data_IF_240980729959
#
_entry.id   IF_240980729959
#
_cell.length_a   1.000
_cell.length_b   1.000
_cell.length_c   1.000
_cell.angle_alpha   90.00
_cell.angle_beta   90.00
_cell.angle_gamma   90.00
#
_symmetry.space_group_name_H-M   'P 1'
#
loop_
_entity.id
_entity.type
_entity.pdbx_description
1 polymer ?
#
# COMPACT_ATOMS: atom_id res chain seq x y z
N UNK A 1 -28.10 1.49 9.42
CA UNK A 1 -26.94 1.56 10.43
C UNK A 1 -26.10 2.17 9.45
N UNK A 2 -24.96 3.39 9.23
CA UNK A 2 -24.73 3.90 8.19
C UNK A 2 -22.71 3.83 8.43
N UNK A 3 -22.34 3.39 7.79
CA UNK A 3 -20.76 3.71 7.28
C UNK A 3 -20.06 4.58 6.77
N UNK A 4 -19.30 5.52 7.48
CA UNK A 4 -18.44 6.29 6.56
C UNK A 4 -17.10 6.28 7.07
N UNK A 5 -16.27 6.89 5.52
CA UNK A 5 -15.15 6.96 5.49
C UNK A 5 -14.73 8.13 5.79
N UNK A 6 -14.00 8.15 7.05
CA UNK A 6 -14.09 9.09 7.52
C UNK A 6 -12.92 10.41 7.41
N UNK A 7 -11.29 9.13 7.05
CA UNK A 7 -10.18 10.18 6.93
C UNK A 7 -9.96 8.93 5.34
N UNK A 8 -9.09 9.43 4.59
CA UNK A 8 -8.33 8.74 3.41
C UNK A 8 -6.74 9.56 3.24
N UNK A 9 -5.76 8.71 3.57
CA UNK A 9 -4.60 8.94 3.14
C UNK A 9 -3.93 7.95 2.42
N UNK A 10 -2.70 8.83 1.94
CA UNK A 10 -1.71 8.30 0.46
C UNK A 10 -0.02 8.40 0.97
N UNK A 11 0.59 7.55 0.70
CA UNK A 11 2.16 7.56 0.80
C UNK A 11 2.63 7.08 -0.23
N UNK A 12 3.58 8.26 -1.47
CA UNK A 12 4.21 7.89 -2.62
C UNK A 12 5.32 7.57 -2.04
N UNK A 13 6.65 6.83 -2.31
CA UNK A 13 7.98 6.21 -2.07
C UNK A 13 8.90 7.63 -3.07
N UNK A 14 9.93 8.21 -2.18
CA UNK A 14 10.75 8.67 -2.52
C UNK A 14 10.19 10.35 -3.45
N UNK A 15 10.90 10.63 -4.94
CA UNK A 15 10.64 11.64 -5.19
C UNK A 15 10.18 11.22 -6.80
N UNK A 16 8.90 11.73 -7.57
CA UNK A 16 8.76 11.69 -8.84
C UNK A 16 9.36 11.34 -9.64
N UNK A 17 9.48 10.33 -9.89
CA UNK A 17 10.20 9.72 -11.34
C UNK A 17 9.96 10.08 -12.55
N UNK A 18 10.39 10.81 -13.71
CA UNK A 18 9.98 10.89 -15.25
C UNK A 18 10.18 10.01 -15.61
N UNK A 19 8.97 10.00 -17.13
CA UNK A 19 9.61 8.77 -18.32
C UNK A 19 11.02 8.65 -18.96
N UNK A 20 11.47 9.98 -18.47
CA UNK A 20 12.90 9.66 -19.06
C UNK A 20 14.19 9.33 -18.49
N UNK A 21 13.96 9.09 -17.00
CA UNK A 21 14.63 8.76 -15.87
C UNK A 21 14.30 6.91 -15.34
N UNK A 22 13.05 6.77 -15.93
CA UNK A 22 12.18 5.07 -14.90
C UNK A 22 13.80 4.58 -15.28
N UNK A 23 14.20 4.26 -16.65
CA UNK A 23 14.77 2.70 -16.61
C UNK A 23 16.55 3.55 -16.04
N UNK A 24 16.74 4.36 -15.28
CA UNK A 24 17.91 4.29 -14.42
C UNK A 24 17.47 3.96 -13.08
N UNK A 25 16.38 3.52 -12.60
CA UNK A 25 15.32 3.16 -12.04
C UNK A 25 15.63 1.47 -11.83
N UNK A 26 14.79 1.51 -12.59
CA UNK A 26 14.59 -0.18 -13.08
C UNK A 26 16.07 -0.90 -13.56
N UNK A 27 16.74 -0.39 -13.92
CA UNK A 27 17.76 -0.87 -14.99
C UNK A 27 17.51 -1.21 -16.35
N UNK A 28 18.81 -1.40 -17.18
CA UNK A 28 18.49 -2.03 -18.53
C UNK A 28 19.00 -4.00 -18.98
N UNK A 29 17.72 -4.44 -19.68
CA UNK A 29 18.22 -5.95 -20.11
C UNK A 29 19.06 -5.54 -21.03
N UNK A 30 20.29 -6.33 -20.69
CA UNK A 30 21.56 -6.90 -21.81
C UNK A 30 21.90 -5.33 -22.56
N UNK A 31 21.93 -4.52 -21.27
CA UNK A 31 22.59 -3.33 -21.39
C UNK A 31 21.59 -2.07 -22.46
N UNK A 32 20.42 -2.70 -22.80
CA UNK A 32 19.80 -2.11 -23.70
C UNK A 32 18.48 -1.57 -23.36
N UNK A 33 18.41 -0.24 -23.63
CA UNK A 33 16.85 0.61 -23.30
C UNK A 33 15.54 -0.13 -24.13
N UNK A 34 14.77 -0.32 -23.30
CA UNK A 34 13.28 -0.97 -24.32
C UNK A 34 12.71 -0.56 -25.58
N UNK A 35 12.72 -1.13 -26.22
CA UNK A 35 12.31 -1.00 -27.85
C UNK A 35 11.02 -0.33 -27.41
N UNK A 36 10.39 -1.04 -26.63
CA UNK A 36 8.48 -1.09 -26.51
C UNK A 36 8.25 0.36 -25.68
N UNK A 37 9.75 0.95 -24.82
CA UNK A 37 9.21 1.97 -24.03
C UNK A 37 8.17 3.14 -24.51
N UNK A 38 8.54 3.61 -25.46
CA UNK A 38 7.98 4.45 -26.03
C UNK A 38 6.46 4.24 -26.60
N UNK A 39 6.31 3.25 -27.00
CA UNK A 39 4.89 2.94 -27.45
C UNK A 39 3.59 2.42 -26.52
N UNK A 40 4.22 1.87 -25.09
CA UNK A 40 3.73 1.78 -24.09
C UNK A 40 3.47 3.45 -23.34
N UNK A 41 4.84 4.04 -23.19
CA UNK A 41 4.16 5.71 -22.50
C UNK A 41 3.25 6.20 -23.31
N UNK A 42 3.74 6.24 -24.80
CA UNK A 42 2.20 6.96 -25.22
C UNK A 42 1.02 6.47 -25.62
N UNK A 43 0.52 5.03 -25.27
CA UNK A 43 -0.43 4.45 -24.84
C UNK A 43 -1.33 5.10 -24.12
N UNK A 44 -0.48 4.53 -22.11
CA UNK A 44 -0.58 4.83 -21.14
C UNK A 44 -0.61 6.02 -20.49
N UNK A 45 -0.20 7.13 -21.28
CA UNK A 45 -0.46 8.55 -21.10
C UNK A 45 0.41 8.65 -19.35
N UNK A 46 0.73 8.31 -18.69
CA UNK A 46 1.50 8.04 -17.77
C UNK A 46 2.75 9.54 -17.84
N UNK A 47 3.37 10.12 -16.94
CA UNK A 47 4.27 11.51 -17.16
C UNK A 47 5.18 11.09 -15.90
N UNK A 48 4.86 10.76 -14.76
CA UNK A 48 5.47 10.89 -13.52
C UNK A 48 4.75 9.33 -12.97
N UNK A 49 5.96 8.60 -12.19
CA UNK A 49 5.76 7.49 -11.57
C UNK A 49 6.30 7.58 -9.97
N UNK A 50 6.12 6.58 -9.10
CA UNK A 50 7.14 6.27 -7.66
C UNK A 50 7.60 4.97 -7.63
N UNK A 51 8.83 5.06 -7.60
CA UNK A 51 9.15 3.64 -7.62
C UNK A 51 9.93 3.28 -5.91
N UNK A 52 10.21 2.81 -5.23
CA UNK A 52 10.55 2.18 -3.85
C UNK A 52 11.96 1.41 -4.10
N UNK A 53 12.79 2.42 -4.66
CA UNK A 53 13.57 1.75 -5.18
C UNK A 53 14.72 3.32 -5.70
N UNK A 54 16.35 2.48 -4.75
CA UNK A 54 16.97 3.77 -5.83
C UNK A 54 17.51 3.75 -7.05
N UNK A 55 18.39 4.80 -7.46
CA UNK A 55 18.91 4.57 -9.03
C UNK A 55 20.18 2.98 -8.86
N UNK A 56 20.41 2.38 -8.14
CA UNK A 56 21.35 1.63 -7.87
C UNK A 56 20.41 0.26 -7.58
N UNK A 57 19.04 0.15 -8.16
CA UNK A 57 18.43 -0.83 -7.55
C UNK A 57 18.04 -1.47 -6.35
N UNK A 58 18.66 -0.46 -4.92
CA UNK A 58 18.08 -0.90 -3.79
C UNK A 58 16.79 -0.59 -3.40
N UNK A 59 16.27 -1.76 -3.30
CA UNK A 59 15.09 -1.17 -2.18
C UNK A 59 14.81 0.03 -1.62
N UNK A 60 13.65 0.92 -1.26
CA UNK A 60 14.14 1.78 0.25
C UNK A 60 13.16 1.51 0.91
N UNK A 61 12.17 0.96 0.29
CA UNK A 61 11.22 0.54 1.61
C UNK A 61 10.52 -0.79 0.83
N UNK A 62 9.69 -1.72 1.75
CA UNK A 62 9.26 -2.66 1.87
C UNK A 62 7.69 -2.34 1.69
N UNK A 63 6.35 -3.47 0.79
CA UNK A 63 5.55 -3.22 1.09
C UNK A 63 4.59 -2.65 2.40
N UNK A 64 4.88 -3.32 3.42
CA UNK A 64 4.67 -3.13 5.02
C UNK A 64 4.69 -1.83 5.24
N UNK A 65 6.44 -1.26 4.93
CA UNK A 65 6.59 0.00 5.46
C UNK A 65 5.81 0.74 4.80
N UNK A 66 5.51 0.76 3.49
CA UNK A 66 4.91 2.05 2.26
C UNK A 66 3.61 1.82 3.45
N UNK A 67 3.19 0.54 3.27
CA UNK A 67 1.52 0.78 3.96
C UNK A 67 1.46 1.52 5.29
N UNK A 68 2.50 1.15 6.18
CA UNK A 68 2.19 1.61 7.99
C UNK A 68 3.14 3.15 7.84
N UNK A 69 3.88 3.77 6.74
CA UNK A 69 3.74 5.23 6.40
C UNK A 69 2.21 5.63 6.05
N UNK A 70 1.53 4.81 4.99
CA UNK A 70 -0.03 5.65 4.93
C UNK A 70 -0.79 5.36 5.43
N UNK A 71 -1.02 4.61 6.51
CA UNK A 71 -1.91 4.71 7.56
C UNK A 71 -1.67 5.74 8.46
N UNK A 72 -0.11 5.83 9.41
CA UNK A 72 0.25 6.76 10.22
C UNK A 72 -0.32 8.42 10.53
N UNK A 73 -0.45 8.55 8.62
CA UNK A 73 -0.97 9.89 8.38
C UNK A 73 -2.20 9.89 8.43
N UNK A 74 -2.98 8.50 9.13
CA UNK A 74 -4.82 8.80 9.67
C UNK A 74 -4.77 9.11 11.47
N UNK A 75 -3.71 9.14 11.92
CA UNK A 75 -3.48 9.26 13.09
C UNK A 75 -3.30 10.99 13.68
N UNK A 76 -3.91 11.06 14.81
CA UNK A 76 -3.89 12.29 15.07
C UNK A 76 -4.36 12.28 16.66
N UNK A 77 -4.12 13.84 17.21
CA UNK A 77 -4.39 13.82 18.81
C UNK A 77 -6.16 13.12 19.38
N UNK A 78 -6.62 12.84 18.25
CA UNK A 78 -8.23 12.18 18.60
C UNK A 78 -8.32 10.65 18.11
N UNK A 79 -7.52 10.27 17.05
CA UNK A 79 -7.33 8.49 16.82
C UNK A 79 -5.97 8.17 16.51
N UNK A 80 -6.17 7.01 17.31
CA UNK A 80 -4.53 6.03 17.69
C UNK A 80 -4.75 4.98 16.88
N UNK A 81 -3.71 4.49 17.04
CA UNK A 81 -3.74 2.54 16.89
C UNK A 81 -4.12 1.95 17.64
N UNK A 82 -4.73 2.56 19.30
CA UNK A 82 -5.12 1.73 20.22
C UNK A 82 -6.52 2.02 20.05
N UNK A 83 -7.29 2.71 19.10
CA UNK A 83 -8.55 2.99 19.10
C UNK A 83 -9.16 2.24 17.75
N UNK A 84 -7.95 1.51 16.71
CA UNK A 84 -8.21 0.68 15.32
C UNK A 84 -9.09 -0.45 15.86
N UNK A 85 -9.94 -0.98 15.99
CA UNK A 85 -10.30 -2.53 15.93
C UNK A 85 -10.37 -3.48 14.87
N UNK A 86 -10.25 -3.19 13.91
CA UNK A 86 -10.01 -3.97 12.36
C UNK A 86 -8.79 -3.39 11.69
N UNK A 87 -7.98 -4.07 11.18
CA UNK A 87 -7.10 -3.77 10.37
C UNK A 87 -7.14 -4.76 9.08
N UNK A 88 -7.22 -4.15 7.85
CA UNK A 88 -7.75 -4.56 6.79
C UNK A 88 -7.02 -4.28 5.69
N UNK A 89 -5.77 -5.11 5.08
CA UNK A 89 -5.19 -4.51 3.95
C UNK A 89 -4.69 -5.72 2.79
N UNK A 90 -4.48 -5.26 1.41
CA UNK A 90 -4.56 -5.79 0.37
C UNK A 90 -4.03 -5.49 -0.83
N UNK A 91 -3.39 -6.61 -1.09
CA UNK A 91 -1.96 -6.32 -2.02
C UNK A 91 -1.14 -7.48 -3.11
N UNK A 92 -1.26 -7.25 -3.69
CA UNK A 92 -0.45 -8.84 -4.82
C UNK A 92 0.88 -8.94 -4.53
N UNK A 93 1.44 -8.06 -3.88
CA UNK A 93 2.78 -7.80 -3.99
C UNK A 93 3.51 -7.96 -2.05
N UNK A 94 3.02 -8.81 -1.24
CA UNK A 94 3.59 -9.16 -0.29
C UNK A 94 5.01 -9.42 -0.05
N UNK A 95 5.25 -8.63 1.00
CA UNK A 95 6.75 -8.76 1.38
C UNK A 95 7.02 -10.20 1.40
N UNK A 96 6.45 -11.32 1.69
CA UNK A 96 6.32 -12.25 2.00
C UNK A 96 5.12 -13.78 1.98
N UNK A 97 5.01 -14.89 1.56
CA UNK A 97 3.77 -15.47 1.01
C UNK A 97 3.55 -15.43 2.78
N UNK A 98 3.89 -15.64 3.71
CA UNK A 98 3.74 -15.68 5.42
C UNK A 98 4.36 -15.15 5.79
N UNK A 99 4.36 -14.48 6.84
CA UNK A 99 2.87 -14.19 7.31
C UNK A 99 2.09 -13.60 6.59
N UNK A 100 0.62 -13.03 7.05
CA UNK A 100 0.28 -12.20 5.76
C UNK A 100 0.38 -10.70 6.06
N UNK A 101 0.20 -10.03 5.02
CA UNK A 101 0.78 -8.77 4.81
C UNK A 101 -0.07 -7.67 5.44
N UNK A 102 -0.91 -7.54 6.42
CA UNK A 102 -1.57 -7.19 7.44
C UNK A 102 -1.12 -7.22 8.92
N UNK A 103 -0.58 -8.42 8.88
CA UNK A 103 0.01 -8.93 10.15
C UNK A 103 1.71 -8.47 9.77
N UNK A 104 2.16 -8.31 9.08
CA UNK A 104 3.30 -7.29 8.87
C UNK A 104 3.41 -5.89 9.34
N UNK A 105 2.49 -5.61 8.85
CA UNK A 105 1.66 -4.08 8.91
C UNK A 105 1.74 -3.31 10.51
N UNK A 106 0.92 -4.49 11.30
CA UNK A 106 0.17 -4.15 12.28
C UNK A 106 2.05 -4.45 13.43
N UNK A 107 2.57 -5.51 12.67
CA UNK A 107 3.71 -5.41 13.53
C UNK A 107 4.43 -4.05 13.15
N UNK A 108 4.69 -3.40 12.20
CA UNK A 108 5.16 -2.41 11.65
C UNK A 108 4.67 -1.22 12.79
N UNK A 109 3.26 -1.21 12.67
CA UNK A 109 2.78 0.06 13.68
C UNK A 109 3.64 -0.09 14.91
N UNK A 110 3.92 -1.15 15.63
CA UNK A 110 4.29 -1.24 17.30
C UNK A 110 3.13 -2.77 17.84
N UNK A 111 2.40 -2.76 16.99
CA UNK A 111 1.36 -3.99 17.64
C UNK A 111 0.83 -3.50 18.84
N UNK A 112 -0.17 -4.16 18.46
CA UNK A 112 -1.38 -3.60 19.44
C UNK A 112 -2.51 -5.06 19.83
N UNK A 113 -2.59 -5.57 21.10
CA UNK A 113 -3.17 -6.48 21.84
C UNK A 113 -4.42 -6.85 21.29
N UNK A 114 -4.90 -6.05 21.01
CA UNK A 114 -6.68 -6.04 20.38
C UNK A 114 -6.93 -5.33 19.40
N UNK A 115 -6.31 -5.63 18.34
CA UNK A 115 -6.75 -5.12 16.75
C UNK A 115 -6.71 -6.59 15.94
N UNK A 116 -8.11 -7.08 15.21
CA UNK A 116 -8.02 -8.09 14.41
C UNK A 116 -7.44 -7.55 13.01
N UNK A 117 -6.77 -8.22 12.32
CA UNK A 117 -6.32 -8.43 11.49
C UNK A 117 -6.40 -9.49 9.99
N UNK A 118 -7.03 -8.84 8.97
CA UNK A 118 -7.25 -9.10 8.14
C UNK A 118 -6.73 -9.22 6.27
N UNK A 119 -6.04 -9.99 5.90
CA UNK A 119 -5.35 -10.00 4.68
C UNK A 119 -6.20 -10.17 3.36
N UNK A 120 -6.46 -9.16 2.18
CA UNK A 120 -7.03 -9.69 0.84
C UNK A 120 -5.60 -9.97 0.15
N UNK A 121 -5.63 -10.86 -0.56
CA UNK A 121 -4.84 -11.36 -1.75
C UNK A 121 -5.45 -11.18 -3.21
N UNK A 122 -4.58 -10.46 -4.27
CA UNK A 122 -5.44 -10.26 -5.74
C UNK A 122 -4.67 -9.11 -6.00
N UNK A 123 -5.13 -8.50 -7.15
CA UNK A 123 -4.88 -7.50 -7.96
C UNK A 123 -5.24 -6.27 -7.34
N UNK A 124 -5.93 -5.15 -8.12
CA UNK A 124 -6.50 -3.99 -8.08
C UNK A 124 -7.10 -4.34 -7.69
N UNK A 125 -8.14 -5.22 -7.29
CA UNK A 125 -9.10 -5.74 -6.55
C UNK A 125 -9.39 -5.76 -5.07
N UNK A 126 -8.26 -6.23 -4.39
CA UNK A 126 -7.86 -6.89 -3.69
C UNK A 126 -7.73 -5.56 -2.40
N UNK A 127 -7.95 -4.49 -2.39
CA UNK A 127 -7.88 -2.80 -1.97
C UNK A 127 -9.34 -2.99 -2.02
N UNK A 128 -10.18 -3.18 -2.58
CA UNK A 128 -11.95 -3.23 -2.60
C UNK A 128 -12.22 -4.43 -1.68
N UNK A 129 -11.27 -5.55 -1.74
CA UNK A 129 -12.08 -6.59 -1.01
C UNK A 129 -12.03 -5.69 0.54
N UNK A 130 -10.57 -5.89 0.64
CA UNK A 130 -10.12 -5.53 2.16
C UNK A 130 -11.51 -4.20 2.34
N UNK A 131 -11.12 -3.21 1.95
CA UNK A 131 -12.49 -2.03 2.23
C UNK A 131 -13.74 -2.38 2.32
N UNK A 132 -13.99 -3.83 1.41
CA UNK A 132 -15.63 -4.13 1.50
C UNK A 132 -15.87 -5.20 2.99
N UNK A 133 -14.66 -5.95 3.53
CA UNK A 133 -14.38 -6.47 4.56
C UNK A 133 -14.97 -5.14 5.88
N UNK A 134 -13.51 -4.65 5.75
CA UNK A 134 -13.72 -3.63 7.23
C UNK A 134 -15.21 -2.45 6.89
N UNK A 135 -15.82 -2.40 6.18
CA UNK A 135 -17.30 -1.84 5.59
C UNK A 135 -18.65 -2.74 6.46
N UNK A 136 -18.48 -4.14 5.81
CA UNK A 136 -19.41 -5.04 6.79
C UNK A 136 -19.14 -5.12 7.84
N UNK A 137 -17.77 -5.52 8.36
CA UNK A 137 -17.73 -5.52 9.79
C UNK A 137 -18.13 -4.31 10.72
N UNK A 138 -18.17 -3.50 10.58
CA UNK A 138 -19.05 -1.97 10.88
C UNK A 138 -20.10 -1.95 10.72
N UNK A 139 -20.58 -1.81 9.67
CA UNK A 139 -22.07 -2.14 9.24
C UNK A 139 -22.76 -3.23 9.80
N UNK A 140 -22.50 -4.48 10.77
CA UNK A 140 -22.66 -5.50 11.30
C UNK A 140 -22.64 -5.74 12.81
N UNK A 141 -21.85 -4.06 13.12
CA UNK A 141 -21.48 -4.09 14.58
C UNK A 141 -20.42 -4.98 15.43
N UNK A 142 -19.78 -5.67 14.68
CA UNK A 142 -18.82 -6.45 14.58
C UNK A 142 -17.67 -5.31 15.59
N UNK A 143 -17.22 -4.42 14.88
CA UNK A 143 -16.40 -3.23 15.22
C UNK A 143 -16.76 -1.97 15.14
N UNK A 144 -16.72 -1.13 15.76
CA UNK A 144 -16.70 -0.05 15.57
C UNK A 144 -16.11 0.83 14.27
N UNK A 145 -14.44 0.75 14.31
CA UNK A 145 -13.86 0.96 13.36
C UNK A 145 -13.37 0.10 12.55
N UNK A 146 -12.12 0.21 11.88
CA UNK A 146 -11.52 -0.59 10.78
C UNK A 146 -11.06 0.26 9.95
#
# INVERSE_FOLDING_TARGET
MNVYINKIEKFLPNDPVSNDEMEQYLGLIDEKSSINKGLILRSNQIKTRYYALDKNGNPTHTNAELTTLAIQKLFDDDFSLNDVELLTAGTSSADAIQPSHALMVHGKLGGSDNIEVMSAHGTCNAAMQSLKYAYMSILTSQVSNA
#
